data_IF_109044006217
#
_entry.id   IF_109044006217
#
_cell.length_a   1.000
_cell.length_b   1.000
_cell.length_c   1.000
_cell.angle_alpha   90.00
_cell.angle_beta   90.00
_cell.angle_gamma   90.00
#
_symmetry.space_group_name_H-M   'P 1'
#
loop_
_entity.id
_entity.type
_entity.pdbx_description
1 polymer ?
#
# COMPACT_ATOMS: atom_id res chain seq x y z
N UNK A 1 15.72 -0.03 0.61
CA UNK A 1 15.15 -1.37 -0.12
C UNK A 1 14.57 -0.91 -1.14
N UNK A 2 15.30 -0.53 -2.55
CA UNK A 2 14.65 0.44 -3.72
C UNK A 2 13.20 -0.36 -4.21
N UNK A 3 12.23 -0.17 -4.36
CA UNK A 3 11.13 -0.70 -4.95
C UNK A 3 11.36 -1.34 -6.38
N UNK A 4 11.38 -2.27 -6.50
CA UNK A 4 11.46 -2.49 -8.23
C UNK A 4 10.23 -1.91 -8.81
N UNK A 5 9.12 -1.74 -8.57
CA UNK A 5 8.01 -0.95 -9.37
C UNK A 5 7.72 0.36 -8.55
N UNK A 6 7.17 1.33 -9.02
CA UNK A 6 6.77 2.20 -8.07
C UNK A 6 5.21 2.56 -7.71
N UNK A 7 4.32 1.24 -8.10
CA UNK A 7 3.24 1.17 -7.26
C UNK A 7 3.26 -0.73 -7.29
N UNK A 8 2.43 -0.94 -6.11
CA UNK A 8 1.77 -2.47 -6.30
C UNK A 8 0.16 -2.00 -5.63
N UNK A 9 -0.33 -3.03 -5.70
CA UNK A 9 -1.86 -3.22 -5.39
C UNK A 9 -1.58 -3.99 -3.88
N UNK A 10 -2.67 -2.90 -2.93
CA UNK A 10 -2.40 -3.13 -1.46
C UNK A 10 -3.58 -4.49 -0.81
N UNK A 11 -2.63 -5.53 -0.13
CA UNK A 11 -3.43 -6.24 0.52
C UNK A 11 -3.37 -5.93 1.73
N UNK A 12 -4.00 -7.38 2.38
CA UNK A 12 -4.03 -7.42 4.11
C UNK A 12 -3.08 -7.86 4.59
N UNK A 13 -2.42 -7.51 5.53
CA UNK A 13 -1.09 -8.00 5.91
C UNK A 13 -0.05 -6.99 5.56
N UNK A 14 0.29 -5.98 4.49
CA UNK A 14 1.22 -5.28 3.91
C UNK A 14 0.99 -4.42 5.26
N UNK A 15 2.44 -4.23 5.42
CA UNK A 15 3.16 -2.88 6.24
C UNK A 15 2.87 -1.35 5.36
N UNK A 16 2.55 -0.67 5.96
CA UNK A 16 2.10 0.61 5.62
C UNK A 16 2.30 1.81 6.22
N UNK A 17 2.96 2.98 5.99
CA UNK A 17 3.03 4.19 6.05
C UNK A 17 2.09 5.19 5.54
N UNK A 18 1.30 6.16 6.69
CA UNK A 18 0.60 7.07 6.29
C UNK A 18 1.43 8.43 5.55
N UNK A 19 1.38 8.75 4.48
CA UNK A 19 2.18 10.36 4.23
C UNK A 19 1.46 11.47 3.90
N UNK A 20 -0.22 11.22 4.10
CA UNK A 20 -0.98 12.60 3.45
C UNK A 20 -2.06 12.61 4.50
N UNK A 21 -2.30 13.41 4.87
CA UNK A 21 -3.72 13.56 5.78
C UNK A 21 -3.57 13.97 7.23
N UNK A 22 -4.21 13.64 8.19
CA UNK A 22 -4.30 14.04 9.47
C UNK A 22 -3.74 13.24 10.70
N UNK A 23 -3.34 12.18 9.90
CA UNK A 23 -2.73 10.73 10.25
C UNK A 23 -1.13 10.48 9.61
N UNK A 24 -1.15 11.37 8.96
CA UNK A 24 0.25 11.49 8.66
C UNK A 24 1.55 11.03 9.63
N UNK A 25 2.54 10.11 9.60
CA UNK A 25 3.74 9.46 10.26
C UNK A 25 2.83 8.26 11.02
N UNK A 26 2.03 7.85 10.83
CA UNK A 26 1.51 6.59 11.88
C UNK A 26 1.84 5.78 10.63
N UNK A 27 2.15 4.38 10.72
CA UNK A 27 2.91 3.29 10.83
C UNK A 27 1.71 1.94 10.84
N UNK A 28 1.69 1.22 10.44
CA UNK A 28 0.79 -0.24 10.81
C UNK A 28 0.35 -1.12 9.83
N UNK A 29 -0.40 -2.12 10.12
CA UNK A 29 -0.28 -3.57 9.16
C UNK A 29 -1.75 -3.24 8.18
N UNK A 30 -1.67 -3.15 7.08
CA UNK A 30 -3.37 -3.36 6.45
C UNK A 30 -4.16 -4.44 7.11
N UNK A 31 -5.43 -4.34 7.54
CA UNK A 31 -6.22 -5.18 8.48
C UNK A 31 -7.18 -5.42 7.73
N UNK A 32 -7.77 -4.51 6.85
CA UNK A 32 -8.58 -4.86 5.86
C UNK A 32 -8.84 -3.90 4.40
N UNK A 33 -8.73 -4.26 3.21
CA UNK A 33 -9.00 -3.82 2.06
C UNK A 33 -10.83 -3.68 1.90
N UNK A 34 -11.38 -2.33 1.72
CA UNK A 34 -12.38 -2.15 2.01
C UNK A 34 -12.89 -1.28 0.52
N UNK A 35 -12.63 -2.89 -0.77
CA UNK A 35 -13.16 -2.21 -2.16
C UNK A 35 -14.43 -1.59 -2.45
N UNK A 36 -15.53 -1.36 -2.09
CA UNK A 36 -16.51 -1.11 -2.09
C UNK A 36 -16.48 0.57 -1.96
N UNK A 37 -16.07 0.66 -0.88
CA UNK A 37 -15.75 2.55 -0.06
C UNK A 37 -14.47 2.82 -1.05
N UNK A 38 -13.28 2.29 -1.55
CA UNK A 38 -12.31 2.25 -1.90
C UNK A 38 -11.34 2.92 -1.11
N UNK A 39 -11.46 2.26 0.52
CA UNK A 39 -10.59 2.70 1.36
C UNK A 39 -9.95 1.09 2.32
N UNK A 40 -8.70 1.63 2.78
CA UNK A 40 -8.11 1.05 3.59
C UNK A 40 -8.17 0.87 4.89
N UNK A 41 -8.27 0.09 6.02
CA UNK A 41 -8.43 -0.19 7.33
C UNK A 41 -6.49 -0.20 7.88
N UNK A 42 -6.00 0.40 9.06
CA UNK A 42 -4.76 0.27 9.07
C UNK A 42 -4.79 0.06 10.61
N UNK A 43 -4.01 -0.86 10.84
CA UNK A 43 -3.81 -1.19 12.42
C UNK A 43 -2.79 -0.03 13.38
N UNK A 44 -3.81 0.07 14.76
CA UNK A 44 -3.55 1.59 15.47
C UNK A 44 -4.21 2.40 14.55
N UNK A 45 -4.72 2.81 13.91
CA UNK A 45 -5.81 4.43 13.41
C UNK A 45 -7.39 3.59 13.35
N UNK A 46 -7.39 4.10 14.59
CA UNK A 46 -8.90 4.30 14.92
C UNK A 46 -9.17 5.45 15.58
N UNK A 47 -10.58 5.89 15.85
CA UNK A 47 -10.98 6.74 16.30
C UNK A 47 -12.03 6.26 17.69
N UNK A 48 -12.20 6.60 18.24
CA UNK A 48 -13.12 6.34 19.83
C UNK A 48 -14.90 7.36 19.26
N UNK A 49 -15.56 6.22 19.47
CA UNK A 49 -16.54 6.73 19.28
C UNK A 49 -17.17 7.64 20.57
N UNK A 50 -18.25 7.81 20.93
CA UNK A 50 -19.00 8.60 22.42
C UNK A 50 -19.50 7.15 23.27
N UNK A 51 -19.72 6.13 22.57
CA UNK A 51 -19.96 4.87 23.69
C UNK A 51 -19.02 4.10 23.50
N UNK A 52 -17.39 4.38 23.88
CA UNK A 52 -16.63 4.15 24.39
C UNK A 52 -15.55 3.17 23.23
N UNK A 53 -16.17 2.87 22.06
CA UNK A 53 -15.81 1.86 21.04
C UNK A 53 -15.00 2.14 20.25
N UNK A 54 -13.42 1.57 19.89
CA UNK A 54 -12.60 1.95 18.73
C UNK A 54 -13.42 1.54 17.48
N UNK A 55 -13.37 2.49 16.37
CA UNK A 55 -14.09 2.18 15.06
C UNK A 55 -12.68 2.83 14.62
N UNK A 56 -12.43 1.36 13.42
CA UNK A 56 -11.15 1.69 12.32
C UNK A 56 -11.18 2.89 11.03
N UNK A 57 -10.69 3.62 11.20
CA UNK A 57 -10.74 4.77 10.47
C UNK A 57 -10.52 4.34 9.25
N UNK A 58 -11.17 4.85 7.87
CA UNK A 58 -10.75 5.01 6.53
C UNK A 58 -9.78 5.54 5.77
N UNK A 59 -9.25 4.94 5.25
CA UNK A 59 -7.60 5.32 4.61
C UNK A 59 -7.32 5.13 3.43
N UNK A 60 -7.47 6.47 1.92
CA UNK A 60 -6.95 6.20 0.86
C UNK A 60 -6.09 5.35 0.60
N UNK A 61 -5.71 4.36 -0.26
CA UNK A 61 -4.53 4.30 -0.63
C UNK A 61 -3.72 4.53 -1.24
N UNK A 62 -3.76 6.00 -2.09
CA UNK A 62 -3.14 6.85 -2.39
C UNK A 62 -2.08 7.98 -1.43
N UNK A 63 -3.08 7.60 -0.16
CA UNK A 63 -2.01 8.42 1.04
C UNK A 63 -1.00 7.94 1.80
N UNK A 64 -0.95 6.80 1.06
CA UNK A 64 0.27 5.89 2.17
C UNK A 64 1.11 5.01 1.12
N UNK A 65 2.04 4.87 1.69
CA UNK A 65 3.39 4.60 0.84
C UNK A 65 3.54 3.35 1.75
N UNK A 66 3.55 1.79 0.99
CA UNK A 66 4.01 0.75 1.52
C UNK A 66 5.60 0.16 2.09
N UNK A 67 5.78 -0.23 3.33
CA UNK A 67 7.16 -0.51 3.75
C UNK A 67 7.30 -2.03 3.57
N UNK A 68 6.21 -2.84 3.80
CA UNK A 68 7.38 -4.32 3.58
C UNK A 68 5.57 -5.24 2.81
N UNK A 69 6.00 -5.72 1.63
CA UNK A 69 5.04 -6.44 1.34
C UNK A 69 4.75 -7.76 1.67
N UNK A 70 3.83 -8.40 1.88
CA UNK A 70 3.44 -9.77 2.24
C UNK A 70 3.23 -10.57 0.84
N UNK A 71 4.41 -11.55 0.75
CA UNK A 71 4.55 -11.79 -0.86
C UNK A 71 4.45 -13.28 -0.77
N UNK A 72 3.37 -13.47 -1.82
CA UNK A 72 3.14 -14.47 -2.52
C UNK A 72 3.62 -15.44 -4.00
N UNK A 73 3.49 -16.24 -4.31
CA UNK A 73 3.93 -16.41 -5.78
C UNK A 73 3.22 -15.69 -6.55
N UNK A 74 2.12 -15.09 -6.35
CA UNK A 74 1.23 -14.17 -7.36
C UNK A 74 1.55 -13.12 -7.51
N UNK A 75 2.46 -12.95 -6.00
CA UNK A 75 2.86 -11.34 -6.12
C UNK A 75 4.18 -11.60 -6.66
N UNK A 76 5.40 -11.86 -6.52
CA UNK A 76 6.55 -12.04 -7.21
C UNK A 76 6.32 -12.28 -8.98
N UNK A 77 5.42 -12.87 -9.38
CA UNK A 77 5.25 -12.99 -10.56
C UNK A 77 4.82 -11.93 -11.23
N UNK A 78 3.43 -10.82 -10.34
CA UNK A 78 3.43 -9.40 -10.88
C UNK A 78 4.85 -8.55 -10.50
N UNK A 79 5.41 -8.58 -9.68
CA UNK A 79 7.02 -7.71 -9.58
C UNK A 79 7.82 -8.00 -10.56
N UNK A 80 7.93 -9.60 -11.03
CA UNK A 80 8.90 -9.79 -12.21
C UNK A 80 8.56 -9.49 -13.09
N UNK A 81 7.31 -9.49 -13.35
CA UNK A 81 6.61 -8.39 -14.43
C UNK A 81 6.88 -7.49 -14.99
N UNK A 82 6.62 -6.45 -14.42
CA UNK A 82 6.57 -4.84 -13.67
C UNK A 82 7.62 -4.89 -13.86
N UNK A 83 9.07 -5.45 -13.38
CA UNK A 83 10.16 -5.13 -13.76
C UNK A 83 10.90 -5.33 -15.38
N UNK A 84 10.35 -6.35 -15.79
CA UNK A 84 10.69 -6.98 -17.39
C UNK A 84 10.51 -5.51 -18.24
N UNK A 85 9.04 -4.94 -17.68
CA UNK A 85 8.31 -3.83 -18.41
C UNK A 85 9.09 -2.51 -18.76
N UNK A 86 9.46 -2.55 -17.43
CA UNK A 86 10.31 -1.32 -17.13
C UNK A 86 11.97 -1.40 -17.15
N UNK A 87 12.60 -2.71 -17.53
CA UNK A 87 13.54 -2.44 -18.25
C UNK A 87 13.82 -2.44 -20.00
N UNK A 88 12.90 -2.94 -20.49
CA UNK A 88 12.49 -2.54 -21.86
C UNK A 88 12.09 -0.88 -22.10
N UNK A 89 11.37 -0.24 -21.33
CA UNK A 89 11.10 1.02 -21.30
C UNK A 89 12.27 2.00 -21.07
N UNK A 90 13.02 1.33 -20.36
CA UNK A 90 14.73 2.22 -19.86
C UNK A 90 15.50 1.96 -21.38
N UNK A 91 15.55 0.73 -21.90
CA UNK A 91 16.27 0.48 -23.16
C UNK A 91 16.19 0.94 -24.15
N UNK A 92 14.52 1.78 -24.45
CA UNK A 92 13.82 2.26 -25.64
C UNK A 92 14.31 3.97 -25.41
N UNK A 93 14.66 4.38 -23.93
CA UNK A 93 14.64 5.89 -23.86
C UNK A 93 16.41 6.05 -23.91
N UNK A 94 16.91 5.03 -24.01
CA UNK A 94 18.55 5.57 -24.20
C UNK A 94 18.79 5.03 -25.96
N UNK A 95 17.96 4.25 -26.46
CA UNK A 95 18.09 4.16 -28.22
C UNK A 95 17.59 5.63 -28.53
N UNK A 96 16.74 6.81 -28.34
CA UNK A 96 16.22 7.43 -28.84
C UNK A 96 16.98 8.99 -28.35
#
# INVERSE_FOLDING_TARGET
>A
MVPQARSIPIRKDDEVTIVRGANKGREGKVTAVYRLKYVIHIERVTREKTSGQSVPIGIHPSKVVVNKLKLDKDRESILERIKRGREASAKGKADA
#
